data_IF_799762778877
#
_entry.id   IF_799762778877
#
_cell.length_a   1.000
_cell.length_b   1.000
_cell.length_c   1.000
_cell.angle_alpha   90.00
_cell.angle_beta   90.00
_cell.angle_gamma   90.00
#
_symmetry.space_group_name_H-M   'P 1'
#
loop_
_entity.id
_entity.type
_entity.pdbx_description
1 polymer ?
#
# COMPACT_ATOMS: atom_id res chain seq x y z
N UNK A 1 31.34 10.50 6.82
CA UNK A 1 30.65 10.84 5.56
C UNK A 1 29.47 10.68 6.06
N UNK A 2 28.48 11.10 5.87
CA UNK A 2 27.32 10.92 5.53
C UNK A 2 26.60 10.41 4.72
N UNK A 3 26.62 9.10 4.45
CA UNK A 3 26.30 8.65 2.60
C UNK A 3 24.83 8.75 2.73
N UNK A 4 24.29 10.32 2.10
CA UNK A 4 22.95 10.05 1.86
C UNK A 4 22.94 9.07 0.83
N UNK A 5 22.12 7.90 1.46
CA UNK A 5 20.93 6.73 0.66
C UNK A 5 20.20 7.50 0.26
N UNK A 6 20.20 7.92 -1.31
CA UNK A 6 19.28 8.03 -2.04
C UNK A 6 18.32 6.75 -2.36
N UNK A 7 16.91 6.36 -1.74
CA UNK A 7 16.22 5.59 -2.05
C UNK A 7 16.27 5.57 -3.22
N UNK A 8 16.32 3.95 -3.99
CA UNK A 8 15.86 3.40 -5.40
C UNK A 8 14.62 3.85 -5.99
N UNK A 9 14.46 4.62 -7.06
CA UNK A 9 13.06 4.89 -7.53
C UNK A 9 12.01 4.02 -7.68
N UNK A 10 12.12 2.61 -7.92
CA UNK A 10 11.14 1.70 -7.58
C UNK A 10 10.60 1.25 -6.42
N UNK A 11 11.27 1.92 -5.29
CA UNK A 11 10.61 1.95 -3.96
C UNK A 11 9.59 2.62 -3.79
N UNK A 12 9.31 3.77 -4.58
CA UNK A 12 8.10 4.82 -4.57
C UNK A 12 7.27 4.00 -5.53
N UNK A 13 7.67 3.66 -6.51
CA UNK A 13 6.09 2.98 -7.00
C UNK A 13 5.40 1.55 -6.05
N UNK A 14 6.41 1.27 -5.73
CA UNK A 14 5.92 -0.38 -5.00
C UNK A 14 5.30 0.50 -3.05
N UNK A 15 5.93 1.23 -2.66
CA UNK A 15 5.09 2.07 -1.86
C UNK A 15 3.74 2.75 -1.97
N UNK A 16 3.58 3.12 -3.64
CA UNK A 16 2.41 4.23 -3.90
C UNK A 16 1.61 2.84 -4.26
N UNK A 17 1.82 1.99 -4.81
CA UNK A 17 1.28 0.33 -4.91
C UNK A 17 0.52 -0.03 -3.60
N UNK A 18 1.05 -0.11 -2.51
CA UNK A 18 1.30 -0.48 -1.36
C UNK A 18 0.09 0.44 -0.96
N UNK A 19 -0.15 1.22 -0.47
CA UNK A 19 -0.98 2.41 -0.12
C UNK A 19 -2.31 2.65 -0.82
N UNK A 20 -2.22 2.40 -2.26
CA UNK A 20 -3.63 2.80 -3.16
C UNK A 20 -4.39 1.19 -2.88
N UNK A 21 -3.55 -0.02 -3.03
CA UNK A 21 -4.08 -1.16 -2.46
C UNK A 21 -4.93 -0.76 -1.11
N UNK A 22 -4.27 -0.66 -0.13
CA UNK A 22 -5.13 -0.50 1.04
C UNK A 22 -6.45 0.71 1.14
N UNK A 23 -6.08 1.91 0.44
CA UNK A 23 -7.50 2.52 0.18
C UNK A 23 -8.63 2.14 -0.68
N UNK A 24 -7.97 1.21 -1.41
CA UNK A 24 -8.81 0.70 -2.15
C UNK A 24 -9.83 -0.28 -1.54
N UNK A 25 -9.30 -1.13 -0.60
CA UNK A 25 -9.73 -1.78 0.61
C UNK A 25 -10.79 -1.29 1.30
N UNK A 26 -10.70 0.01 1.92
CA UNK A 26 -10.96 0.79 2.77
C UNK A 26 -12.68 1.67 1.75
N UNK A 27 -12.62 1.49 1.12
CA UNK A 27 -13.60 2.02 0.15
C UNK A 27 -14.47 1.02 -0.17
N UNK A 28 -14.26 -0.38 -0.20
CA UNK A 28 -15.11 -1.14 -0.17
C UNK A 28 -16.26 -1.87 1.03
N UNK A 29 -15.42 -1.71 2.37
CA UNK A 29 -16.03 -2.12 3.60
C UNK A 29 -17.15 -1.87 4.04
N UNK A 30 -17.47 -0.37 3.36
CA UNK A 30 -18.41 0.54 4.10
C UNK A 30 -19.90 -0.01 3.68
N UNK A 31 -20.10 -0.88 2.29
CA UNK A 31 -21.33 -1.23 1.70
C UNK A 31 -21.99 -2.47 2.48
N UNK A 32 -21.61 -2.98 4.16
CA UNK A 32 -21.93 -3.79 4.35
C UNK A 32 -22.04 -4.04 5.73
N UNK A 33 -22.88 -3.07 6.58
CA UNK A 33 -23.47 -3.09 7.78
C UNK A 33 -24.51 -1.90 8.09
N UNK A 34 -25.82 -2.21 7.09
CA UNK A 34 -26.49 -1.58 7.88
C UNK A 34 -28.03 -1.93 7.33
N UNK A 35 -29.07 -3.31 8.66
CA UNK A 35 -30.13 -3.23 8.17
C UNK A 35 -31.03 -2.79 9.43
N UNK A 36 -31.32 -1.56 9.25
CA UNK A 36 -32.78 -1.36 9.81
C UNK A 36 -32.95 0.23 10.12
N UNK A 37 -34.25 0.28 9.31
CA UNK A 37 -34.82 1.73 9.41
C UNK A 37 -35.76 2.04 10.58
N UNK A 38 -35.23 2.46 11.53
CA UNK A 38 -36.38 2.89 12.68
C UNK A 38 -36.99 4.23 11.95
N UNK A 39 -38.73 4.19 11.93
CA UNK A 39 -39.57 5.00 11.67
C UNK A 39 -39.72 6.13 12.35
N UNK A 40 -39.12 7.52 12.09
CA UNK A 40 -39.14 8.37 12.69
C UNK A 40 -38.00 9.20 12.52
N UNK A 41 -38.21 9.86 11.35
CA UNK A 41 -37.03 11.48 11.45
C UNK A 41 -36.37 11.43 9.94
N UNK A 42 -37.20 11.56 9.10
CA UNK A 42 -36.90 11.46 7.24
C UNK A 42 -36.46 13.30 7.19
N UNK A 43 -35.50 12.81 6.33
CA UNK A 43 -34.81 13.83 5.04
C UNK A 43 -33.07 14.64 5.73
N UNK A 44 -32.73 14.40 6.99
CA UNK A 44 -31.10 15.13 7.40
C UNK A 44 -30.38 13.68 7.22
N UNK A 45 -31.15 12.71 7.74
CA UNK A 45 -30.08 10.92 7.54
C UNK A 45 -29.88 10.92 5.94
N UNK A 46 -31.12 10.89 4.94
CA UNK A 46 -30.98 10.44 3.76
C UNK A 46 -29.66 11.56 2.57
N UNK A 47 -30.01 12.82 3.14
CA UNK A 47 -28.84 13.36 2.26
C UNK A 47 -27.32 13.78 3.32
N UNK A 48 -27.14 13.18 4.04
CA UNK A 48 -25.54 13.04 4.56
C UNK A 48 -25.20 11.71 4.46
N UNK A 49 -26.40 10.48 3.88
CA UNK A 49 -25.96 8.82 3.86
C UNK A 49 -25.58 9.35 1.98
N UNK A 50 -25.95 9.94 1.51
CA UNK A 50 -26.09 10.24 0.13
C UNK A 50 -24.72 11.05 -0.31
N UNK A 51 -24.19 12.19 0.76
CA UNK A 51 -23.07 12.33 0.36
C UNK A 51 -21.81 11.66 1.08
N UNK A 52 -22.03 10.66 1.78
CA UNK A 52 -21.08 10.15 2.36
C UNK A 52 -21.07 8.59 0.93
N UNK A 53 -21.81 8.07 0.51
CA UNK A 53 -21.73 7.60 -0.53
C UNK A 53 -21.37 8.06 -2.15
N UNK A 54 -21.58 9.79 -2.42
CA UNK A 54 -20.71 10.32 -3.37
C UNK A 54 -19.06 10.20 -3.03
N UNK A 55 -18.69 10.79 -1.96
CA UNK A 55 -17.60 11.06 -1.85
C UNK A 55 -17.03 9.61 -1.83
N UNK A 56 -17.27 8.34 -1.12
CA UNK A 56 -17.31 6.92 -1.70
C UNK A 56 -16.63 6.90 -3.01
N UNK A 57 -17.87 6.69 -3.56
CA UNK A 57 -17.69 6.59 -5.04
C UNK A 57 -16.88 7.80 -5.68
N UNK A 58 -16.20 8.30 -5.40
CA UNK A 58 -15.30 9.52 -5.97
C UNK A 58 -13.89 9.34 -5.11
N UNK A 59 -13.96 8.59 -4.40
CA UNK A 59 -12.28 8.02 -4.03
C UNK A 59 -12.19 6.95 -4.17
N UNK A 60 -13.03 5.90 -4.83
CA UNK A 60 -13.03 4.85 -5.49
C UNK A 60 -12.37 5.11 -6.67
N UNK A 61 -13.22 5.88 -7.57
CA UNK A 61 -12.67 6.12 -8.94
C UNK A 61 -10.85 7.04 -8.53
N UNK A 62 -10.76 8.00 -8.16
CA UNK A 62 -9.52 8.46 -7.82
C UNK A 62 -8.46 6.96 -7.43
N UNK A 63 -8.99 6.19 -6.45
CA UNK A 63 -7.66 5.16 -6.32
C UNK A 63 -7.45 4.26 -7.64
N UNK A 64 -8.96 4.42 -8.90
CA UNK A 64 -8.64 3.26 -9.84
C UNK A 64 -7.26 3.93 -11.05
N UNK A 65 -7.89 5.34 -10.92
CA UNK A 65 -7.02 6.39 -11.82
C UNK A 65 -5.88 6.34 -11.28
N UNK A 66 -5.35 6.76 -10.01
CA UNK A 66 -3.61 6.61 -9.58
C UNK A 66 -3.15 5.44 -9.74
N UNK A 67 -4.05 4.19 -9.37
CA UNK A 67 -3.20 2.84 -9.99
C UNK A 67 -3.13 2.71 -11.74
N UNK A 68 -4.19 3.02 -12.05
CA UNK A 68 -3.72 3.21 -13.89
C UNK A 68 -2.72 4.47 -14.23
N UNK A 69 -2.12 5.14 -13.42
CA UNK A 69 -1.27 6.18 -13.50
C UNK A 69 -0.49 5.29 -12.94
N UNK A 70 -0.02 4.54 -12.01
CA UNK A 70 0.85 4.03 -11.88
C UNK A 70 1.66 3.26 -12.69
N UNK A 71 0.61 2.11 -13.15
CA UNK A 71 0.90 1.24 -14.24
C UNK A 71 1.79 1.62 -15.18
N UNK A 72 1.35 2.96 -15.84
CA UNK A 72 2.15 3.92 -16.86
C UNK A 72 3.41 4.12 -16.79
N UNK A 73 3.25 4.67 -15.41
CA UNK A 73 4.79 5.21 -14.66
C UNK A 73 5.70 4.57 -14.49
N UNK A 74 5.14 3.32 -14.41
CA UNK A 74 6.45 2.08 -14.10
C UNK A 74 6.33 1.62 -15.18
N UNK A 75 5.54 1.39 -16.14
CA UNK A 75 6.07 1.24 -17.45
C UNK A 75 7.24 2.10 -18.41
N UNK A 76 6.72 3.14 -18.16
CA UNK A 76 7.96 3.98 -18.96
C UNK A 76 9.09 4.24 -18.40
N UNK A 77 9.24 3.63 -16.75
CA UNK A 77 10.39 4.18 -15.93
C UNK A 77 11.53 2.47 -16.16
N UNK A 78 11.04 1.46 -16.77
CA UNK A 78 11.52 0.48 -17.11
C UNK A 78 12.89 0.53 -17.81
N UNK A 79 12.81 1.70 -19.18
CA UNK A 79 14.17 2.12 -20.14
C UNK A 79 14.50 2.73 -19.48
N UNK A 80 14.40 3.78 -18.48
CA UNK A 80 15.42 4.90 -17.60
C UNK A 80 16.12 4.56 -16.40
N UNK A 81 15.70 3.49 -15.71
CA UNK A 81 15.83 3.74 -14.64
C UNK A 81 16.48 1.40 -14.14
N UNK A 82 15.85 1.09 -15.13
CA UNK A 82 15.84 -0.56 -14.91
C UNK A 82 14.68 -1.18 -13.64
N UNK A 83 14.00 -0.35 -13.39
CA UNK A 83 13.00 -1.27 -12.85
C UNK A 83 12.48 -1.84 -13.06
N UNK A 84 12.58 -3.34 -12.76
CA UNK A 84 11.58 -4.34 -13.29
C UNK A 84 10.89 -4.99 -12.34
N UNK A 85 9.16 -4.34 -12.91
CA UNK A 85 8.24 -4.48 -11.50
C UNK A 85 8.35 -5.87 -11.08
N UNK A 86 8.48 -7.20 -12.24
CA UNK A 86 8.50 -8.79 -11.79
C UNK A 86 9.69 -9.23 -11.02
N UNK A 87 10.18 -8.64 -10.54
CA UNK A 87 11.53 -8.24 -9.16
C UNK A 87 10.41 -8.25 -7.84
N UNK A 88 9.30 -7.35 -7.65
CA UNK A 88 9.17 -7.21 -7.09
C UNK A 88 8.10 -7.75 -6.06
N UNK A 89 8.33 -8.36 -4.72
CA UNK A 89 7.40 -9.02 -4.24
C UNK A 89 5.70 -8.36 -3.98
N UNK A 90 5.57 -6.85 -4.26
CA UNK A 90 3.75 -6.93 -4.16
C UNK A 90 3.26 -6.81 -5.73
N UNK A 91 4.31 -6.14 -6.50
CA UNK A 91 3.77 -6.37 -8.21
C UNK A 91 3.34 -7.74 -8.65
N UNK A 92 4.89 -8.50 -8.40
CA UNK A 92 4.56 -9.61 -8.90
C UNK A 92 4.95 -10.76 -7.84
N UNK A 93 3.58 -11.66 -6.77
CA UNK A 93 4.16 -12.27 -5.70
C UNK A 93 4.45 -13.65 -6.32
N UNK A 94 5.12 -13.92 -5.53
CA UNK A 94 5.45 -15.82 -5.99
C UNK A 94 5.02 -16.77 -5.71
N UNK A 95 3.77 -16.48 -4.86
CA UNK A 95 2.19 -16.79 -4.76
C UNK A 95 1.36 -16.10 -5.57
N UNK A 96 0.27 -16.29 -6.64
CA UNK A 96 -0.86 -15.02 -6.74
C UNK A 96 -1.86 -15.10 -5.66
N UNK A 97 -2.06 -15.97 -4.92
CA UNK A 97 -2.79 -15.91 -4.02
C UNK A 97 -2.68 -15.32 -2.66
N UNK A 98 -1.25 -14.63 -2.78
CA UNK A 98 -0.35 -14.12 -1.76
C UNK A 98 -1.15 -12.34 -1.92
N UNK A 99 -2.05 -12.02 -0.58
CA UNK A 99 -1.91 -10.18 -0.60
C UNK A 99 -0.68 -9.44 -0.31
N UNK A 100 -1.28 -8.05 -0.26
CA UNK A 100 -0.10 -7.60 -0.37
C UNK A 100 0.58 -8.13 1.15
N UNK A 101 -0.36 -7.80 1.96
CA UNK A 101 -0.53 -8.33 3.63
C UNK A 101 0.80 -9.22 4.03
N UNK A 102 0.65 -10.69 2.74
CA UNK A 102 1.32 -11.43 3.10
C UNK A 102 2.50 -11.53 2.57
N UNK A 103 2.85 -10.65 1.15
CA UNK A 103 4.11 -10.09 0.72
C UNK A 103 4.73 -9.02 1.40
N UNK A 104 4.62 -8.56 2.59
CA UNK A 104 5.32 -7.50 3.31
C UNK A 104 5.40 -7.82 4.82
N UNK A 105 4.74 -9.53 4.74
CA UNK A 105 5.00 -10.02 6.10
C UNK A 105 6.19 -11.01 5.57
N UNK A 106 6.31 -11.75 4.69
CA UNK A 106 7.48 -12.57 4.46
C UNK A 106 8.55 -11.35 4.16
N UNK A 107 8.53 -10.26 3.51
CA UNK A 107 9.93 -9.59 3.29
C UNK A 107 10.10 -8.85 4.59
N UNK A 108 9.72 -8.58 5.95
CA UNK A 108 9.40 -8.69 7.15
C UNK A 108 10.38 -9.79 7.63
N UNK A 109 9.86 -10.73 7.83
CA UNK A 109 10.56 -12.10 8.12
C UNK A 109 11.68 -11.87 7.63
N UNK A 110 12.29 -11.79 6.50
CA UNK A 110 13.45 -12.19 5.87
C UNK A 110 14.26 -11.44 6.78
N UNK A 111 14.09 -9.98 6.39
CA UNK A 111 14.77 -8.43 6.64
C UNK A 111 15.25 -8.63 8.23
N UNK A 112 14.59 -9.29 9.02
CA UNK A 112 14.21 -9.67 10.62
C UNK A 112 15.33 -10.59 10.75
N UNK A 113 15.63 -11.92 9.77
CA UNK A 113 16.54 -12.69 10.03
C UNK A 113 17.87 -12.35 9.19
N UNK A 114 17.77 -11.62 8.16
CA UNK A 114 19.24 -11.37 7.60
C UNK A 114 20.40 -10.07 8.36
N UNK A 115 19.12 -9.01 8.96
CA UNK A 115 19.75 -8.24 9.87
C UNK A 115 20.08 -8.65 11.27
N UNK A 116 19.27 -9.62 11.75
CA UNK A 116 19.63 -9.93 13.28
C UNK A 116 21.13 -10.01 13.77
N UNK A 117 22.38 -10.70 13.31
CA UNK A 117 23.58 -10.83 13.21
C UNK A 117 23.89 -9.51 12.96
N UNK A 118 24.00 -8.73 11.91
CA UNK A 118 24.56 -7.26 11.42
C UNK A 118 24.64 -6.21 12.95
N UNK A 119 22.86 -6.54 12.97
CA UNK A 119 22.50 -5.27 14.12
C UNK A 119 23.19 -5.88 15.67
N UNK A 120 23.23 -7.14 16.18
CA UNK A 120 23.98 -7.60 17.05
C UNK A 120 25.33 -6.92 17.33
N UNK A 121 25.89 -7.07 15.74
CA UNK A 121 27.21 -6.55 16.37
C UNK A 121 27.44 -4.95 16.22
N UNK A 122 26.64 -4.72 15.34
CA UNK A 122 26.58 -3.13 15.52
C UNK A 122 26.13 -2.76 16.65
N UNK A 123 25.05 -3.23 17.64
CA UNK A 123 24.64 -2.91 18.89
C UNK A 123 25.81 -2.94 20.26
N UNK A 124 27.03 -4.06 19.78
CA UNK A 124 28.05 -4.54 20.49
C UNK A 124 28.98 -3.40 20.76
N UNK A 125 29.41 -2.82 19.45
CA UNK A 125 30.31 -1.44 18.65
C UNK A 125 29.82 -0.76 19.98
N UNK A 126 28.79 -0.49 19.72
CA UNK A 126 27.93 0.93 20.10
C UNK A 126 27.80 0.72 21.84
N UNK A 127 27.43 -0.54 22.29
CA UNK A 127 27.85 -0.72 23.92
C UNK A 127 29.13 -0.68 24.17
N UNK A 128 30.30 -1.03 23.83
CA UNK A 128 31.70 -1.50 23.94
C UNK A 128 32.47 -0.03 24.30
N UNK A 129 32.21 1.23 23.92
CA UNK A 129 32.42 2.49 23.65
C UNK A 129 32.30 2.85 25.10
#
# INVERSE_FOLDING_TARGET
>A
MASSTTVPLGFHYETKYVVLSYLGLLSQGKVQEQPLPSPQGGQQDVASQSLDQEVLLKVKTEIEEELKSLDKEISEAFTSTGFDRHTSPVFSPANPESSVEDCLAHLGERVSQELKEPLHKALQVLLSQ
#
